data_IF_742256127122
#
_entry.id   IF_742256127122
#
_cell.length_a   1.000
_cell.length_b   1.000
_cell.length_c   1.000
_cell.angle_alpha   90.00
_cell.angle_beta   90.00
_cell.angle_gamma   90.00
#
_symmetry.space_group_name_H-M   'P 1'
#
loop_
_entity.id
_entity.type
_entity.pdbx_description
1 polymer ?
#
# COMPACT_ATOMS: atom_id res chain seq x y z
N UNK A 1 17.59 -37.61 -21.56
CA UNK A 1 18.09 -36.15 -21.09
C UNK A 1 16.65 -35.21 -20.68
N UNK A 2 15.94 -35.31 -19.77
CA UNK A 2 14.73 -34.35 -19.52
C UNK A 2 15.53 -32.66 -19.70
N UNK A 3 14.36 -31.96 -20.65
CA UNK A 3 14.79 -30.81 -20.63
C UNK A 3 15.10 -29.56 -19.47
N UNK A 4 15.01 -28.68 -19.12
CA UNK A 4 15.48 -28.06 -18.30
C UNK A 4 14.21 -27.29 -18.09
N UNK A 5 13.08 -27.61 -16.47
CA UNK A 5 11.74 -27.00 -16.33
C UNK A 5 12.36 -25.29 -16.62
N UNK A 6 11.78 -24.18 -17.42
CA UNK A 6 12.16 -22.96 -17.40
C UNK A 6 11.82 -22.45 -15.84
N UNK A 7 12.68 -21.84 -15.32
CA UNK A 7 12.28 -21.03 -13.97
C UNK A 7 10.65 -20.29 -13.92
N UNK A 8 9.83 -20.68 -12.70
CA UNK A 8 8.40 -19.33 -12.80
C UNK A 8 8.78 -18.08 -12.62
N UNK A 9 8.49 -17.44 -14.00
CA UNK A 9 8.60 -15.74 -13.49
C UNK A 9 7.93 -15.51 -12.10
N UNK A 10 9.18 -14.80 -11.08
CA UNK A 10 8.77 -14.65 -9.86
C UNK A 10 7.46 -13.04 -10.52
N UNK A 11 6.17 -13.67 -10.31
CA UNK A 11 5.01 -12.78 -10.36
C UNK A 11 5.45 -11.31 -9.03
N UNK A 12 5.61 -10.31 -10.18
CA UNK A 12 5.85 -9.14 -9.37
C UNK A 12 4.71 -8.93 -8.58
N UNK A 13 4.80 -8.41 -6.97
CA UNK A 13 3.87 -8.05 -6.21
C UNK A 13 4.10 -6.69 -6.22
N UNK A 14 2.19 -5.96 -6.19
CA UNK A 14 2.35 -4.85 -6.47
C UNK A 14 1.96 -4.57 -4.89
N UNK A 15 2.22 -3.35 -5.09
CA UNK A 15 2.04 -2.61 -3.59
C UNK A 15 1.89 -1.47 -3.23
N UNK A 16 1.71 -0.99 -4.66
CA UNK A 16 1.28 0.33 -4.57
C UNK A 16 -0.07 1.29 -4.21
N UNK A 17 -0.63 0.34 -3.46
CA UNK A 17 -1.97 1.11 -3.19
C UNK A 17 -2.61 0.20 -2.14
N UNK A 18 -3.76 0.80 -0.91
CA UNK A 18 -4.55 0.38 -0.34
C UNK A 18 -5.25 -1.03 -0.58
N UNK A 19 -5.29 -0.89 -1.49
CA UNK A 19 -6.29 -1.87 -2.34
C UNK A 19 -5.77 -3.21 -2.77
N UNK A 20 -4.05 -2.87 -3.72
CA UNK A 20 -3.08 -3.94 -3.43
C UNK A 20 -2.58 -4.94 -2.66
N UNK A 21 -2.50 -3.51 -1.33
CA UNK A 21 -1.72 -4.48 -0.06
C UNK A 21 -2.84 -5.21 0.85
N UNK A 22 -3.98 -4.55 0.66
CA UNK A 22 -5.50 -5.68 0.72
C UNK A 22 -5.49 -6.82 0.60
N UNK A 23 -5.34 -6.96 -0.89
CA UNK A 23 -5.69 -8.31 -1.59
C UNK A 23 -3.92 -9.40 -1.57
N UNK A 24 -3.19 -8.55 -1.21
CA UNK A 24 -1.88 -9.44 -0.51
C UNK A 24 -2.24 -9.99 0.64
N UNK A 25 -2.83 -9.19 1.64
CA UNK A 25 -3.17 -9.85 2.90
C UNK A 25 -4.49 -10.95 2.96
N UNK A 26 -5.45 -10.61 2.02
CA UNK A 26 -6.65 -11.42 1.73
C UNK A 26 -5.43 -12.63 1.25
N UNK A 27 -4.89 -13.16 0.45
CA UNK A 27 -3.94 -13.94 -0.21
C UNK A 27 -3.16 -14.65 0.87
N UNK A 28 -1.86 -14.12 1.54
CA UNK A 28 -1.09 -14.49 2.75
C UNK A 28 -2.13 -15.62 3.76
N UNK A 29 -3.44 -15.08 4.48
CA UNK A 29 -4.82 -15.52 4.96
C UNK A 29 -5.18 -16.40 4.31
N UNK A 30 -5.22 -16.59 3.29
CA UNK A 30 -5.92 -17.82 2.21
C UNK A 30 -4.54 -19.29 2.09
N UNK A 31 -3.48 -18.53 1.70
CA UNK A 31 -2.58 -19.67 1.75
C UNK A 31 -2.25 -20.16 3.54
N UNK A 32 -1.98 -19.22 4.65
CA UNK A 32 -2.25 -19.90 5.80
C UNK A 32 -3.24 -20.81 6.13
N UNK A 33 -4.66 -20.33 5.80
CA UNK A 33 -5.49 -21.11 6.65
C UNK A 33 -5.30 -22.40 5.65
N UNK A 34 -5.03 -22.60 4.15
CA UNK A 34 -4.83 -23.30 3.21
C UNK A 34 -3.78 -24.60 3.75
N UNK A 35 -2.87 -23.76 4.63
CA UNK A 35 -1.48 -24.83 5.27
C UNK A 35 -0.76 -24.74 3.53
N UNK A 36 -0.93 -24.10 2.93
CA UNK A 36 0.01 -23.94 1.97
C UNK A 36 1.49 -22.58 2.39
N UNK A 37 0.89 -22.16 3.52
CA UNK A 37 1.75 -20.97 4.13
C UNK A 37 1.99 -21.32 5.37
N UNK A 38 3.24 -21.77 6.03
CA UNK A 38 3.61 -21.65 7.72
C UNK A 38 2.62 -20.69 8.06
N UNK A 39 2.68 -20.42 9.25
CA UNK A 39 2.00 -20.09 10.17
C UNK A 39 2.56 -18.38 10.77
N UNK A 40 3.67 -18.48 10.85
CA UNK A 40 5.10 -18.34 11.75
C UNK A 40 5.37 -17.19 10.39
N UNK A 41 5.62 -17.60 9.07
CA UNK A 41 5.86 -17.01 8.21
C UNK A 41 4.54 -15.90 7.55
N UNK A 42 3.63 -16.66 7.73
CA UNK A 42 2.31 -15.75 7.46
C UNK A 42 2.22 -14.54 8.10
N UNK A 43 2.52 -14.60 9.69
CA UNK A 43 2.09 -14.16 10.68
C UNK A 43 3.35 -12.55 10.40
N UNK A 44 4.20 -12.40 10.32
CA UNK A 44 5.61 -11.63 9.55
C UNK A 44 5.30 -11.35 8.47
N UNK A 45 4.39 -11.68 7.04
CA UNK A 45 4.51 -10.95 5.93
C UNK A 45 3.30 -10.13 6.80
N UNK A 46 2.00 -10.75 6.86
CA UNK A 46 0.88 -10.17 8.03
C UNK A 46 1.58 -8.65 8.35
N UNK A 47 2.47 -8.70 8.76
CA UNK A 47 2.92 -7.43 9.90
C UNK A 47 3.36 -6.68 9.04
N UNK A 48 4.75 -7.37 7.79
CA UNK A 48 4.83 -6.37 6.91
C UNK A 48 3.79 -4.79 6.19
N UNK A 49 3.31 -5.91 5.98
CA UNK A 49 2.38 -5.73 4.67
C UNK A 49 0.97 -5.10 5.62
N UNK A 50 1.06 -5.03 6.69
CA UNK A 50 -0.11 -3.99 7.83
C UNK A 50 0.87 -2.43 7.93
N UNK A 51 1.58 -2.42 8.30
CA UNK A 51 2.93 -1.65 7.98
C UNK A 51 3.28 -0.84 6.65
N UNK A 52 3.21 -1.48 6.12
CA UNK A 52 3.24 -0.86 4.54
C UNK A 52 2.06 -0.17 4.37
N UNK A 53 0.74 -0.87 4.92
CA UNK A 53 -0.40 0.22 4.62
C UNK A 53 -0.85 1.09 5.11
N UNK A 54 0.17 1.14 6.63
CA UNK A 54 -0.01 2.63 7.13
C UNK A 54 0.83 3.67 6.68
N UNK A 55 1.81 2.97 6.18
CA UNK A 55 2.79 4.68 4.97
C UNK A 55 2.26 4.89 4.17
N UNK A 56 1.44 3.92 3.30
CA UNK A 56 0.55 3.75 2.23
C UNK A 56 -0.48 5.42 2.49
N UNK A 57 -1.17 5.05 3.74
CA UNK A 57 -2.18 5.73 4.11
C UNK A 57 -1.86 7.37 4.06
N UNK A 58 -1.00 7.21 5.19
CA UNK A 58 -0.13 7.92 5.74
C UNK A 58 0.37 9.56 4.27
N UNK A 59 0.93 8.49 3.18
CA UNK A 59 1.54 9.55 2.47
C UNK A 59 0.48 9.85 1.29
N UNK A 60 -0.76 9.53 1.29
CA UNK A 60 -1.83 9.78 0.30
C UNK A 60 -2.37 10.73 0.88
N UNK A 61 -2.33 10.50 2.17
CA UNK A 61 -3.23 11.45 3.45
C UNK A 61 -2.90 13.08 3.19
N UNK A 62 -1.14 12.96 2.94
CA UNK A 62 -0.18 14.19 3.00
C UNK A 62 0.22 14.54 1.45
N UNK A 63 -0.45 13.73 0.58
CA UNK A 63 -0.41 14.34 -1.06
C UNK A 63 -1.60 14.98 -0.72
N UNK A 64 -3.11 14.57 -0.50
CA UNK A 64 -4.33 15.17 -0.47
C UNK A 64 -4.44 16.55 -0.09
N UNK A 65 -3.26 16.39 1.06
CA UNK A 65 -3.42 17.76 2.09
C UNK A 65 -2.82 18.79 1.67
N UNK A 66 -1.51 18.24 0.60
CA UNK A 66 -0.74 19.38 0.14
C UNK A 66 -1.01 20.23 -0.98
N UNK A 67 -2.23 18.64 -1.57
CA UNK A 67 -2.94 19.53 -2.76
C UNK A 67 -4.08 20.69 -2.78
N UNK A 68 -4.93 20.59 -1.73
CA UNK A 68 -5.93 21.44 -1.13
C UNK A 68 -4.94 22.42 -0.41
N UNK A 69 -3.75 22.54 -0.09
CA UNK A 69 -3.55 23.22 0.49
C UNK A 69 -2.84 24.71 -0.82
N UNK A 70 -2.24 23.88 -1.68
CA UNK A 70 -2.36 24.47 -2.75
C UNK A 70 -3.37 25.21 -3.85
N UNK A 71 -4.43 24.77 -3.73
CA UNK A 71 -5.95 24.89 -4.47
C UNK A 71 -6.08 25.82 -3.52
N UNK A 72 -6.30 26.01 -2.63
CA UNK A 72 -6.19 27.32 -1.55
C UNK A 72 -5.92 28.48 -1.50
N UNK A 73 -4.43 28.01 -1.65
CA UNK A 73 -3.35 29.41 -2.38
C UNK A 73 -3.94 29.69 -3.45
N UNK A 74 -4.04 29.14 -4.29
CA UNK A 74 -4.34 29.23 -6.11
C UNK A 74 -5.58 30.11 -6.17
N UNK A 75 -6.87 29.79 -5.08
CA UNK A 75 -8.09 30.29 -5.36
C UNK A 75 -8.29 31.35 -4.01
N UNK A 76 -7.53 31.89 -3.62
CA UNK A 76 -7.52 32.96 -2.50
C UNK A 76 -6.94 34.09 -3.55
N UNK A 77 -7.73 35.35 -4.49
CA UNK A 77 -7.41 36.65 -4.38
C UNK A 77 -7.08 37.35 -3.35
N UNK A 78 -6.28 37.89 -2.76
CA UNK A 78 -5.69 38.68 -2.31
C UNK A 78 -6.95 38.95 -0.78
N UNK A 79 -6.80 38.22 0.16
CA UNK A 79 -7.55 39.00 1.48
C UNK A 79 -7.68 38.10 2.46
N UNK A 80 -6.90 37.68 2.96
CA UNK A 80 -7.04 37.80 4.74
C UNK A 80 -6.36 38.92 5.71
N UNK A 81 -7.03 40.02 5.13
CA UNK A 81 -7.14 41.36 6.06
C UNK A 81 -7.85 41.58 7.35
N UNK A 82 -6.95 39.89 8.56
CA UNK A 82 -7.93 40.15 9.49
C UNK A 82 -7.63 42.00 9.98
N UNK A 83 -8.91 42.96 9.86
CA UNK A 83 -9.04 44.13 11.02
C UNK A 83 -9.24 43.92 12.18
N UNK A 84 -7.94 44.14 12.86
CA UNK A 84 -7.90 44.91 14.19
C UNK A 84 -9.69 44.58 15.47
#
# INVERSE_FOLDING_TARGET
>A
MGAPIPPKATQRIRLGSLHEIRAELARVYRDARARRLPMEDATKLTYILVHLARVTDQATVEAEMCEMEDALRKGAPNGLEHKA
#
